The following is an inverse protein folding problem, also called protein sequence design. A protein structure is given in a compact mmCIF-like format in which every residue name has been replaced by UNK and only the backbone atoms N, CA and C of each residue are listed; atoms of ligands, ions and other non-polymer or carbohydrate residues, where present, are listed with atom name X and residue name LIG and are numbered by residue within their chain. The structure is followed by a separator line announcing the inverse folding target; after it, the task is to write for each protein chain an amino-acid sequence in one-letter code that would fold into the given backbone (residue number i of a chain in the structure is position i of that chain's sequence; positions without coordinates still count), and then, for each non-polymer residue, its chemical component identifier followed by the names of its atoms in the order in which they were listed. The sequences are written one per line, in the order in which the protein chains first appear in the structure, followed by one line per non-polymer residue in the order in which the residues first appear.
data_IF_483527423671
#
_entry.id   IF_483527423671
#
_cell.length_a   1.000
_cell.length_b   1.000
_cell.length_c   1.000
_cell.angle_alpha   90.00
_cell.angle_beta   90.00
_cell.angle_gamma   90.00
#
_symmetry.space_group_name_H-M   'P 1'
#
loop_
_entity.id
_entity.type
_entity.pdbx_description
1 polymer ?
#
# COMPACT_ATOMS: atom_id res chain seq x y z
N UNK A 1 -2.73 7.10 -8.53
CA UNK A 1 -3.67 5.63 -8.18
C UNK A 1 -2.83 5.00 -8.13
N UNK A 2 -2.94 4.11 -7.17
CA UNK A 2 -1.97 2.73 -6.34
C UNK A 2 -2.48 1.62 -7.19
N UNK A 3 -2.03 0.59 -7.57
CA UNK A 3 -2.44 -1.04 -7.52
C UNK A 3 -1.53 -1.44 -6.35
N UNK A 4 -2.48 -2.10 -5.74
CA UNK A 4 -2.00 -2.86 -4.37
C UNK A 4 -2.53 -4.64 -5.24
N UNK A 5 -1.73 -5.36 -4.81
CA UNK A 5 -2.20 -6.41 -4.47
C UNK A 5 -2.02 -6.87 -2.85
N UNK A 6 -2.87 -6.99 -2.64
CA UNK A 6 -3.91 -6.63 -1.05
C UNK A 6 -4.99 -7.78 -0.77
N UNK A 7 -4.17 -9.24 -0.27
CA UNK A 7 -5.74 -10.21 0.05
C UNK A 7 -5.90 -9.92 1.46
N UNK A 8 -6.72 -9.50 2.07
CA UNK A 8 -7.08 -9.22 3.46
C UNK A 8 -7.67 -10.76 3.51
N UNK A 9 -7.75 -11.60 4.24
CA UNK A 9 -7.44 -13.38 4.64
C UNK A 9 -8.94 -13.62 4.96
N UNK A 10 -10.54 -12.92 4.53
CA UNK A 10 -11.48 -12.91 5.11
C UNK A 10 -12.55 -12.60 4.15
N UNK A 11 -12.82 -13.35 3.37
CA UNK A 11 -14.12 -14.05 2.43
C UNK A 11 -14.23 -15.70 2.06
N UNK A 12 -15.18 -15.65 2.53
CA UNK A 12 -15.84 -17.58 2.61
C UNK A 12 -15.40 -17.96 1.27
N UNK A 13 -15.03 -19.31 1.22
CA UNK A 13 -15.37 -20.24 -0.01
C UNK A 13 -17.12 -20.58 -0.19
N UNK A 14 -17.45 -19.44 -1.31
CA UNK A 14 -18.45 -20.30 -1.89
C UNK A 14 -18.24 -21.42 -2.64
N UNK A 15 -18.36 -22.73 -2.82
CA UNK A 15 -18.64 -23.91 -3.82
C UNK A 15 -19.65 -23.97 -3.76
N UNK A 16 -20.86 -23.63 -4.79
CA UNK A 16 -22.39 -24.44 -5.10
C UNK A 16 -21.80 -25.18 -6.01
N UNK A 17 -22.36 -26.61 -5.94
CA UNK A 17 -23.04 -27.52 -6.32
C UNK A 17 -24.81 -27.37 -7.19
N UNK A 18 -24.66 -27.69 -8.68
CA UNK A 18 -25.74 -27.33 -9.55
C UNK A 18 -27.06 -27.80 -9.28
N UNK A 19 -27.85 -27.47 -7.98
CA UNK A 19 -29.27 -27.66 -7.55
C UNK A 19 -29.46 -26.43 -6.04
N UNK A 20 -29.61 -25.41 -6.96
CA UNK A 20 -29.45 -24.70 -6.03
C UNK A 20 -30.23 -24.33 -4.37
N UNK A 21 -30.56 -25.00 -3.94
CA UNK A 21 -31.12 -25.20 -2.37
C UNK A 21 -29.42 -24.92 -1.46
N UNK A 22 -29.40 -24.23 -0.52
CA UNK A 22 -28.75 -23.77 0.34
C UNK A 22 -28.58 -25.10 1.18
N UNK A 23 -28.09 -26.07 1.11
CA UNK A 23 -27.66 -27.65 2.13
C UNK A 23 -26.14 -27.36 2.18
N UNK A 24 -25.96 -26.86 3.34
CA UNK A 24 -24.28 -27.28 3.80
C UNK A 24 -24.48 -29.07 3.46
N UNK A 25 -24.05 -29.85 2.32
CA UNK A 25 -24.03 -30.89 1.80
C UNK A 25 -22.14 -30.98 2.19
N UNK A 26 -22.15 -31.20 3.01
CA UNK A 26 -20.47 -32.71 3.62
C UNK A 26 -20.72 -33.14 2.40
N UNK A 27 -20.21 -33.02 1.23
CA UNK A 27 -19.63 -34.50 0.65
C UNK A 27 -19.17 -34.97 1.99
N UNK A 28 -19.46 -36.54 2.30
CA UNK A 28 -19.03 -37.51 3.27
C UNK A 28 -18.12 -37.65 2.39
N UNK A 29 -17.11 -36.86 2.01
CA UNK A 29 -15.97 -37.15 1.75
C UNK A 29 -15.08 -37.20 3.41
N UNK A 30 -14.79 -38.67 3.43
CA UNK A 30 -14.11 -39.33 4.79
C UNK A 30 -12.64 -38.42 4.49
N UNK A 31 -12.82 -37.08 5.36
CA UNK A 31 -11.51 -36.57 5.40
C UNK A 31 -10.84 -37.54 5.95
N UNK A 32 -9.41 -37.43 5.61
CA UNK A 32 -8.34 -38.05 5.67
C UNK A 32 -8.12 -37.26 7.21
N UNK A 33 -8.07 -38.03 8.62
CA UNK A 33 -7.35 -37.20 9.84
C UNK A 33 -5.63 -37.23 10.21
N UNK A 34 -5.04 -37.65 8.72
CA UNK A 34 -3.25 -37.95 8.86
C UNK A 34 -2.99 -37.94 7.37
N UNK A 35 -1.39 -37.71 7.39
CA UNK A 35 -0.86 -38.27 6.39
C UNK A 35 0.04 -38.77 6.29
N UNK A 36 -0.48 -40.18 6.88
CA UNK A 36 0.59 -41.32 6.94
C UNK A 36 0.52 -41.99 5.92
N UNK A 37 -0.20 -41.92 4.77
CA UNK A 37 -0.28 -42.57 3.79
C UNK A 37 0.09 -41.98 2.26
N UNK A 38 0.66 -40.52 2.72
CA UNK A 38 0.82 -39.95 1.58
C UNK A 38 2.23 -39.70 1.33
N UNK A 39 2.63 -40.06 -0.07
CA UNK A 39 3.92 -39.99 -0.40
C UNK A 39 3.76 -38.95 -1.45
N UNK A 40 5.19 -38.64 -1.29
CA UNK A 40 5.99 -37.26 -1.94
C UNK A 40 5.92 -38.07 -3.40
N UNK A 41 5.60 -37.82 -4.66
CA UNK A 41 5.78 -38.02 -5.67
C UNK A 41 5.45 -36.74 -7.08
N UNK A 42 6.16 -36.75 -8.01
CA UNK A 42 6.57 -36.13 -9.34
C UNK A 42 4.78 -36.31 -9.60
N UNK A 43 4.20 -37.61 -9.63
CA UNK A 43 3.16 -37.57 -10.40
C UNK A 43 1.78 -37.57 -9.53
N UNK A 44 2.25 -36.69 -8.82
CA UNK A 44 0.89 -36.56 -7.73
C UNK A 44 0.09 -34.98 -8.15
N UNK A 45 0.35 -34.52 -9.57
CA UNK A 45 0.06 -33.70 -9.85
C UNK A 45 0.16 -34.17 -11.86
N UNK A 46 -1.62 -34.45 -12.16
CA UNK A 46 -1.58 -34.81 -13.49
C UNK A 46 -1.35 -33.70 -14.72
N UNK A 47 -1.46 -32.76 -14.29
CA UNK A 47 -1.71 -31.33 -15.19
C UNK A 47 -0.23 -30.80 -15.20
N UNK A 48 0.64 -30.81 -16.17
CA UNK A 48 1.69 -30.04 -16.68
C UNK A 48 1.26 -28.68 -16.79
N UNK A 49 2.38 -27.63 -16.97
CA UNK A 49 2.72 -25.98 -17.74
C UNK A 49 2.02 -25.80 -19.00
N UNK A 50 1.80 -26.74 -20.09
CA UNK A 50 1.49 -26.30 -20.74
C UNK A 50 -0.16 -26.97 -20.76
N UNK A 51 -1.06 -28.13 -20.86
CA UNK A 51 -2.47 -27.95 -19.95
C UNK A 51 -2.70 -26.55 -19.65
N UNK A 52 -1.96 -26.42 -17.88
CA UNK A 52 -2.42 -25.20 -17.72
C UNK A 52 -2.09 -23.96 -18.54
N UNK A 53 -1.87 -24.01 -19.54
CA UNK A 53 -1.31 -22.74 -20.09
C UNK A 53 -2.51 -22.83 -21.51
N UNK A 54 -2.90 -23.93 -21.49
CA UNK A 54 -3.90 -24.42 -22.57
C UNK A 54 -5.21 -23.51 -22.02
N UNK A 55 -5.60 -23.81 -20.72
CA UNK A 55 -6.49 -23.78 -20.15
C UNK A 55 -7.14 -21.86 -20.04
N UNK A 56 -5.89 -21.43 -19.49
CA UNK A 56 -5.72 -20.58 -19.38
C UNK A 56 -6.16 -19.56 -20.78
N UNK A 57 -5.87 -19.83 -21.96
CA UNK A 57 -5.88 -19.46 -23.47
C UNK A 57 -7.45 -19.91 -23.86
N UNK A 58 -8.01 -21.07 -23.28
CA UNK A 58 -8.96 -21.79 -23.83
C UNK A 58 -10.54 -20.63 -23.04
N UNK A 59 -10.05 -20.30 -22.22
CA UNK A 59 -11.51 -19.62 -21.05
C UNK A 59 -11.34 -18.23 -21.33
N UNK A 60 -10.57 -17.69 -22.57
CA UNK A 60 -11.00 -16.28 -23.22
C UNK A 60 -11.84 -16.62 -24.39
N UNK A 61 -12.35 -17.61 -24.67
CA UNK A 61 -12.94 -18.20 -26.06
C UNK A 61 -14.65 -18.46 -25.65
N UNK A 62 -14.81 -18.62 -24.29
CA UNK A 62 -16.22 -18.57 -23.90
C UNK A 62 -17.28 -17.30 -23.54
N UNK A 63 -18.07 -17.13 -24.39
CA UNK A 63 -19.33 -16.02 -23.94
C UNK A 63 -19.90 -16.86 -22.27
N UNK A 64 -19.31 -15.63 -21.59
CA UNK A 64 -20.07 -15.66 -20.13
C UNK A 64 -21.15 -15.09 -20.20
N UNK A 65 -22.35 -15.93 -20.23
CA UNK A 65 -24.09 -15.36 -19.97
C UNK A 65 -24.18 -14.42 -18.78
N UNK A 66 -24.14 -13.51 -18.76
CA UNK A 66 -23.98 -12.76 -17.41
C UNK A 66 -26.06 -13.18 -17.04
N UNK A 67 -26.38 -14.11 -16.43
CA UNK A 67 -27.57 -15.04 -15.81
C UNK A 67 -27.23 -14.53 -13.80
N UNK A 68 -28.29 -14.22 -13.51
CA UNK A 68 -28.47 -13.84 -11.99
C UNK A 68 -27.29 -14.40 -10.88
N UNK A 69 -26.62 -13.46 -10.48
CA UNK A 69 -25.38 -14.02 -9.91
C UNK A 69 -23.97 -14.91 -10.49
N UNK A 70 -23.39 -14.24 -11.14
CA UNK A 70 -22.58 -14.97 -11.88
C UNK A 70 -21.44 -15.20 -10.45
N UNK A 71 -20.54 -15.98 -10.98
CA UNK A 71 -19.60 -16.47 -10.60
C UNK A 71 -18.42 -15.63 -11.08
N UNK A 72 -17.73 -15.17 -9.87
CA UNK A 72 -17.16 -13.60 -10.33
C UNK A 72 -15.47 -13.79 -11.10
N UNK A 73 -15.71 -15.27 -11.40
CA UNK A 73 -14.05 -15.72 -11.85
C UNK A 73 -13.94 -17.03 -12.56
N UNK A 74 -14.40 -17.41 -13.56
CA UNK A 74 -14.75 -18.60 -13.93
C UNK A 74 -14.00 -19.27 -14.42
N UNK A 75 -12.72 -18.37 -15.27
CA UNK A 75 -11.70 -19.44 -15.92
C UNK A 75 -10.84 -19.75 -14.38
N UNK A 76 -11.03 -18.79 -13.62
CA UNK A 76 -9.54 -19.36 -12.46
C UNK A 76 -10.43 -20.61 -11.97
N UNK A 77 -11.71 -20.75 -11.70
CA UNK A 77 -13.00 -21.86 -11.40
C UNK A 77 -12.36 -23.32 -11.79
N UNK A 78 -12.47 -23.24 -13.39
CA UNK A 78 -11.98 -24.20 -14.32
C UNK A 78 -10.72 -24.94 -13.58
N UNK A 79 -9.52 -23.73 -13.79
CA UNK A 79 -8.43 -24.04 -13.88
C UNK A 79 -8.56 -24.81 -12.30
N UNK A 80 -8.82 -24.41 -11.37
CA UNK A 80 -8.46 -24.96 -10.04
C UNK A 80 -9.31 -26.39 -9.77
N UNK A 81 -10.80 -26.09 -11.09
CA UNK A 81 -11.33 -27.46 -10.52
C UNK A 81 -10.71 -28.54 -11.08
N UNK A 82 -9.61 -28.38 -12.47
CA UNK A 82 -8.80 -29.30 -13.25
C UNK A 82 -7.40 -29.62 -12.51
N UNK A 83 -7.04 -28.70 -11.93
CA UNK A 83 -5.69 -28.64 -10.65
C UNK A 83 -6.53 -29.52 -8.90
N UNK A 84 -7.56 -29.90 -8.97
CA UNK A 84 -7.83 -30.57 -8.29
C UNK A 84 -7.85 -31.76 -8.36
N UNK A 85 -8.79 -31.87 -9.50
CA UNK A 85 -8.91 -33.34 -10.26
C UNK A 85 -7.96 -34.33 -10.21
N UNK A 86 -6.63 -33.60 -11.29
CA UNK A 86 -5.58 -33.72 -11.39
C UNK A 86 -4.54 -34.47 -10.15
N UNK A 87 -5.14 -34.09 -8.83
CA UNK A 87 -4.45 -34.42 -7.49
C UNK A 87 -4.65 -35.82 -6.97
N UNK A 88 -3.39 -36.35 -7.24
CA UNK A 88 -4.05 -38.08 -6.76
C UNK A 88 -4.39 -38.25 -5.21
N UNK A 89 -3.95 -36.82 -4.37
CA UNK A 89 -4.02 -37.14 -2.70
C UNK A 89 -5.26 -36.37 -2.51
N UNK A 90 -5.42 -35.28 -3.72
CA UNK A 90 -6.50 -34.44 -2.45
C UNK A 90 -7.15 -35.29 -1.52
N UNK A 91 -8.38 -36.18 -2.01
CA UNK A 91 -9.15 -36.73 -0.92
C UNK A 91 -8.67 -37.33 0.17
N UNK A 92 -7.12 -37.79 0.39
CA UNK A 92 -6.13 -38.26 1.47
C UNK A 92 -5.87 -37.07 1.94
N UNK A 93 -6.09 -36.12 1.83
CA UNK A 93 -5.92 -34.74 2.99
C UNK A 93 -6.86 -34.69 3.59
N UNK A 94 -6.37 -34.18 4.70
CA UNK A 94 -7.32 -33.63 5.89
C UNK A 94 -7.82 -32.56 5.38
N UNK A 95 -8.79 -31.89 6.12
CA UNK A 95 -9.51 -30.34 5.34
C UNK A 95 -9.30 -29.18 5.26
N UNK A 96 -8.15 -29.26 6.54
CA UNK A 96 -7.01 -27.47 6.38
C UNK A 96 -6.12 -27.86 5.09
N UNK A 97 -5.89 -29.26 5.02
CA UNK A 97 -4.87 -29.52 3.82
C UNK A 97 -5.57 -29.02 2.47
N UNK A 98 -6.49 -29.34 2.05
CA UNK A 98 -7.52 -29.38 1.12
C UNK A 98 -7.61 -27.64 0.86
N UNK A 99 -8.17 -26.71 1.89
CA UNK A 99 -8.41 -25.75 1.87
C UNK A 99 -7.39 -25.00 1.72
N UNK A 100 -6.05 -25.42 2.07
CA UNK A 100 -4.67 -24.54 2.34
C UNK A 100 -4.31 -25.10 0.54
N UNK A 101 -4.25 -26.30 -0.28
CA UNK A 101 -4.57 -26.35 -1.05
C UNK A 101 -4.69 -25.47 -2.13
N UNK A 102 -6.41 -25.46 -2.07
CA UNK A 102 -7.10 -24.48 -2.86
C UNK A 102 -6.77 -22.86 -2.87
N UNK A 103 -6.65 -22.89 -1.73
CA UNK A 103 -5.93 -21.19 -1.38
C UNK A 103 -4.76 -21.26 -2.16
N UNK A 104 -3.83 -21.90 -2.08
CA UNK A 104 -2.86 -21.77 -2.22
C UNK A 104 -2.20 -21.93 -3.94
N UNK A 105 -3.21 -22.49 -4.69
CA UNK A 105 -3.63 -22.28 -5.87
C UNK A 105 -4.35 -21.47 -6.45
N UNK A 106 -4.98 -20.86 -5.99
CA UNK A 106 -6.35 -19.82 -6.35
C UNK A 106 -5.35 -18.37 -6.56
N UNK A 107 -4.90 -18.16 -5.30
CA UNK A 107 -3.54 -17.48 -5.37
C UNK A 107 -2.73 -16.96 -6.59
N UNK A 108 -2.38 -18.29 -7.08
CA UNK A 108 -1.45 -18.74 -8.38
C UNK A 108 -2.38 -18.22 -9.30
N UNK A 109 -3.00 -18.95 -9.16
CA UNK A 109 -3.98 -18.54 -11.12
C UNK A 109 -4.83 -17.06 -11.38
N UNK A 110 -5.55 -16.75 -9.71
CA UNK A 110 -6.18 -15.49 -9.91
C UNK A 110 -5.43 -13.80 -9.65
N UNK A 111 -4.99 -13.52 -10.57
CA UNK A 111 -4.22 -12.58 -10.25
C UNK A 111 -5.42 -11.14 -10.23
N UNK A 112 -5.88 -10.79 -8.95
CA UNK A 112 -6.59 -9.33 -8.50
C UNK A 112 -5.86 -8.31 -8.07
N UNK A 113 -6.45 -6.89 -8.54
CA UNK A 113 -5.66 -5.63 -8.39
C UNK A 113 -6.95 -5.16 -7.78
N UNK A 114 -6.59 -4.44 -6.54
CA UNK A 114 -7.78 -3.02 -6.26
C UNK A 114 -6.76 -1.87 -6.51
N UNK A 115 -8.05 -1.25 -7.09
CA UNK A 115 -7.37 0.63 -6.93
C UNK A 115 -8.05 1.10 -5.50
N UNK A 116 -7.12 1.57 -5.15
CA UNK A 116 -6.73 1.93 -3.93
C UNK A 116 -6.68 3.70 -3.87
N UNK A 117 -7.50 4.64 -3.67
CA UNK A 117 -6.76 6.22 -2.84
C UNK A 117 -6.00 6.35 -2.43
N UNK A 118 -4.35 6.71 -2.83
CA UNK A 118 -3.62 7.36 -2.00
C UNK A 118 -4.01 8.09 -0.64
N UNK A 119 -3.30 7.24 0.16
CA UNK A 119 -3.39 7.76 1.58
C UNK A 119 -2.16 7.55 2.75
N UNK A 120 -1.79 8.29 3.10
CA UNK A 120 -0.42 7.75 4.05
C UNK A 120 -0.39 6.49 4.33
N UNK A 121 -1.59 6.12 4.58
CA UNK A 121 -1.34 4.59 5.26
C UNK A 121 -0.68 3.65 4.09
N UNK A 122 -1.60 3.32 3.22
CA UNK A 122 -0.99 2.81 1.60
C UNK A 122 0.70 2.73 1.32
N UNK A 123 0.60 4.50 1.28
CA UNK A 123 1.83 5.20 0.63
C UNK A 123 3.33 4.47 1.99
N UNK A 124 3.12 4.63 3.36
CA UNK A 124 3.88 4.17 3.81
C UNK A 124 4.26 2.92 3.96
N UNK A 125 3.06 1.99 3.81
CA UNK A 125 3.23 0.01 3.66
C UNK A 125 4.17 -0.01 1.93
N UNK A 126 3.65 1.00 1.13
CA UNK A 126 4.54 0.79 0.16
C UNK A 126 6.19 1.33 0.08
N UNK A 127 6.38 1.75 0.50
CA UNK A 127 7.52 2.71 0.82
C UNK A 127 8.08 1.45 1.85
N UNK A 128 7.84 1.44 2.85
CA UNK A 128 8.44 0.04 3.63
C UNK A 128 8.88 -1.69 2.64
N UNK A 129 7.75 -1.48 2.09
CA UNK A 129 8.05 -2.66 1.09
C UNK A 129 8.97 -2.39 -0.29
N UNK A 130 8.91 -1.79 -0.62
CA UNK A 130 9.89 -1.01 -2.05
C UNK A 130 10.83 -0.24 -2.03
N UNK A 131 10.69 0.52 -1.02
CA UNK A 131 11.75 1.76 -1.17
C UNK A 131 12.19 2.01 0.47
N UNK A 132 12.89 0.72 1.08
CA UNK A 132 12.69 0.91 2.28
C UNK A 132 13.87 1.67 2.26
N UNK A 133 14.65 1.95 2.20
CA UNK A 133 16.39 2.80 2.32
C UNK A 133 15.89 3.80 2.21
N UNK A 134 14.64 4.65 1.46
CA UNK A 134 14.44 5.91 1.35
C UNK A 134 13.38 6.51 2.09
N UNK A 135 12.80 5.80 3.09
CA UNK A 135 12.04 5.74 4.58
C UNK A 135 12.50 5.41 5.69
N UNK A 136 13.70 4.98 5.82
CA UNK A 136 14.74 4.58 6.90
C UNK A 136 14.12 3.33 7.39
N UNK A 137 13.32 2.89 6.88
CA UNK A 137 12.49 1.48 7.30
C UNK A 137 11.00 1.97 8.20
N UNK A 138 10.60 2.83 8.29
CA UNK A 138 9.74 3.63 8.81
C UNK A 138 8.36 2.92 8.55
N UNK A 139 8.10 1.85 9.32
CA UNK A 139 6.69 1.31 9.36
C UNK A 139 5.37 2.58 9.87
N UNK A 140 4.20 1.68 9.45
CA UNK A 140 3.31 2.25 9.36
C UNK A 140 2.51 2.84 10.43
N UNK A 141 2.61 2.20 11.56
CA UNK A 141 2.20 2.17 13.14
C UNK A 141 3.56 3.14 13.54
N UNK A 142 4.40 3.14 13.56
CA UNK A 142 5.76 4.10 14.01
C UNK A 142 5.03 5.03 13.39
N UNK A 143 5.13 6.22 12.10
CA UNK A 143 4.36 7.41 11.85
C UNK A 143 3.10 7.22 12.24
N UNK A 144 2.18 6.32 12.75
CA UNK A 144 0.68 6.91 13.24
C UNK A 144 0.80 7.23 14.90
N UNK A 145 1.80 6.63 15.44
CA UNK A 145 2.30 7.07 16.62
C UNK A 145 3.04 8.46 16.68
N UNK A 146 4.20 8.83 15.58
CA UNK A 146 4.55 10.35 15.45
C UNK A 146 3.73 10.77 15.54
N UNK A 147 2.28 11.52 14.46
CA UNK A 147 1.75 11.56 14.31
C UNK A 147 0.73 12.12 15.41
N UNK A 148 0.39 10.96 16.00
CA UNK A 148 -0.58 11.22 17.55
C UNK A 148 0.22 11.45 18.79
N UNK A 149 1.22 11.01 18.66
CA UNK A 149 2.45 11.83 20.09
C UNK A 149 2.56 13.81 19.67
N UNK A 150 2.62 13.57 18.45
CA UNK A 150 3.29 15.60 17.88
C UNK A 150 1.47 15.83 17.86
N UNK A 151 0.31 15.44 18.34
CA UNK A 151 -0.69 16.14 18.38
C UNK A 151 -1.28 16.69 17.51
N UNK A 152 -0.96 15.92 15.78
CA UNK A 152 -1.37 16.33 14.53
C UNK A 152 -2.97 16.49 14.35
N UNK A 153 -3.19 17.95 14.14
CA UNK A 153 -4.85 17.56 13.69
C UNK A 153 -4.86 19.26 12.77
N UNK A 154 -6.12 19.37 12.20
CA UNK A 154 -7.10 20.46 11.72
C UNK A 154 -6.40 21.84 12.14
N UNK A 155 -5.59 22.74 10.93
CA UNK A 155 -5.38 23.92 11.76
C UNK A 155 -3.74 23.83 12.47
N UNK A 156 -3.27 22.25 12.76
CA UNK A 156 -1.85 23.24 13.52
C UNK A 156 -0.77 23.56 12.84
N UNK A 157 0.44 24.36 13.25
CA UNK A 157 1.53 24.79 12.61
C UNK A 157 2.37 23.47 13.43
N UNK A 158 2.71 23.48 12.33
CA UNK A 158 4.14 22.15 12.20
C UNK A 158 5.47 22.58 12.36
N UNK A 159 6.41 22.37 13.08
CA UNK A 159 7.72 22.62 12.87
C UNK A 159 7.75 20.76 12.34
N UNK A 160 8.54 20.55 11.27
CA UNK A 160 8.94 19.37 10.27
C UNK A 160 10.29 19.11 9.92
N UNK A 161 11.34 18.17 10.87
CA UNK A 161 12.35 17.94 10.16
C UNK A 161 12.23 16.40 9.57
N UNK A 162 12.50 15.60 8.41
CA UNK A 162 12.45 14.62 8.15
C UNK A 162 13.12 14.02 6.68
N UNK A 163 13.68 13.13 6.60
CA UNK A 163 14.66 13.11 5.69
C UNK A 163 14.02 11.20 4.91
N UNK A 164 12.56 10.99 5.32
CA UNK A 164 11.71 9.77 5.20
C UNK A 164 11.13 10.09 3.86
N UNK A 165 11.26 11.03 2.33
CA UNK A 165 10.88 11.05 1.32
C UNK A 165 9.88 11.48 0.98
N UNK A 166 9.08 12.23 2.14
CA UNK A 166 7.80 13.26 1.99
C UNK A 166 7.06 12.50 2.76
N UNK A 167 7.42 10.85 3.48
CA UNK A 167 6.33 10.53 4.38
C UNK A 167 5.43 11.10 5.12
N UNK A 168 6.32 11.74 6.34
CA UNK A 168 5.44 12.45 7.22
C UNK A 168 5.28 13.35 6.98
N UNK A 169 5.59 13.94 6.08
CA UNK A 169 5.44 15.79 5.45
C UNK A 169 3.46 15.28 4.80
N UNK A 170 3.59 14.10 3.95
CA UNK A 170 2.42 13.67 3.43
C UNK A 170 1.30 13.32 4.58
N UNK A 171 1.57 12.52 5.83
CA UNK A 171 0.99 11.77 6.59
C UNK A 171 0.71 13.59 7.81
N UNK A 172 1.36 14.18 7.69
CA UNK A 172 1.24 15.84 8.39
C UNK A 172 0.03 16.39 7.43
N UNK A 173 0.63 16.68 6.55
CA UNK A 173 -0.59 17.40 5.62
C UNK A 173 -1.92 16.84 4.96
N UNK A 174 -2.01 15.44 4.88
CA UNK A 174 -3.38 14.18 5.15
C UNK A 174 -3.90 15.02 6.61
N UNK A 175 -3.27 14.85 7.67
CA UNK A 175 -3.85 15.57 9.11
C UNK A 175 -4.37 16.69 9.07
N UNK A 176 -3.72 17.79 8.89
CA UNK A 176 -3.40 19.15 9.10
C UNK A 176 -5.40 19.04 7.68
N UNK A 177 -4.86 18.75 7.21
CA UNK A 177 -6.30 19.49 5.71
C UNK A 177 -6.26 20.15 5.16
N UNK A 178 -7.37 20.47 4.31
CA UNK A 178 -7.06 21.58 3.24
C UNK A 178 -6.54 22.80 3.56
N UNK A 179 -6.22 23.65 2.70
CA UNK A 179 -5.33 25.22 3.14
C UNK A 179 -6.29 26.27 3.62
N UNK A 180 -7.82 25.91 3.11
CA UNK A 180 -8.56 26.68 3.69
C UNK A 180 -9.19 27.08 4.91
N UNK A 181 -8.54 26.21 5.72
CA UNK A 181 -8.95 25.14 7.23
C UNK A 181 -8.13 25.92 8.01
N UNK A 182 -6.60 26.55 7.34
CA UNK A 182 -5.23 26.88 8.11
C UNK A 182 -4.49 26.11 8.27
N UNK A 183 -3.74 26.35 9.30
CA UNK A 183 -2.83 24.88 9.68
C UNK A 183 -1.19 26.00 8.69
N UNK A 184 -0.08 25.02 8.66
CA UNK A 184 0.70 25.47 7.79
C UNK A 184 2.21 24.45 8.81
N UNK A 185 3.02 24.11 7.70
CA UNK A 185 3.93 23.42 7.86
C UNK A 185 5.51 23.85 7.64
N UNK A 186 6.63 24.27 8.42
CA UNK A 186 7.63 24.76 8.68
C UNK A 186 8.92 23.72 8.01
N UNK A 187 9.25 23.19 7.06
CA UNK A 187 10.07 21.62 6.80
C UNK A 187 11.21 22.44 6.84
N UNK A 188 11.61 21.39 7.64
CA UNK A 188 13.35 21.85 7.76
C UNK A 188 14.36 20.70 6.77
N UNK A 189 15.20 20.86 6.10
CA UNK A 189 16.04 20.13 5.16
C UNK A 189 17.24 20.37 4.94
N UNK A 190 18.47 19.27 4.78
CA UNK A 190 19.88 20.01 4.99
C UNK A 190 19.82 19.03 3.21
N UNK A 191 20.94 19.33 2.50
CA UNK A 191 20.96 19.20 0.96
C UNK A 191 20.46 20.45 0.30
N UNK A 192 20.36 20.12 -0.59
CA UNK A 192 19.97 20.83 -2.16
C UNK A 192 18.52 21.04 -2.47
N UNK A 193 17.31 20.76 -1.58
CA UNK A 193 16.16 20.35 -1.60
C UNK A 193 15.42 19.57 -0.85
N UNK A 194 14.52 20.02 -0.21
CA UNK A 194 13.39 19.19 0.61
C UNK A 194 12.66 17.62 0.31
N UNK A 195 12.71 16.96 1.14
CA UNK A 195 11.56 15.75 0.62
C UNK A 195 10.58 16.19 0.39
N UNK A 196 9.86 15.56 -0.83
CA UNK A 196 8.28 16.37 -1.11
C UNK A 196 7.82 14.69 -1.37
N UNK A 197 6.40 14.91 -0.93
CA UNK A 197 5.40 14.56 -0.80
C UNK A 197 4.75 13.71 -2.36
N UNK A 198 5.38 13.37 -2.98
CA UNK A 198 4.91 13.12 -4.58
C UNK A 198 4.19 12.32 -5.01
N UNK A 199 4.28 11.03 -4.11
CA UNK A 199 3.17 9.84 -4.46
C UNK A 199 2.10 10.28 -4.34
N UNK A 200 1.59 11.27 -2.65
CA UNK A 200 0.76 11.54 -2.26
C UNK A 200 0.15 12.71 -2.79
N UNK A 201 -1.00 13.03 -3.61
CA UNK A 201 -1.55 13.87 -4.67
C UNK A 201 -2.04 14.81 -4.19
N UNK A 202 -2.85 14.72 -2.99
CA UNK A 202 -3.25 15.79 -2.23
C UNK A 202 -2.07 15.99 -1.19
N UNK A 203 -1.29 15.35 -0.29
CA UNK A 203 -0.37 16.52 0.06
C UNK A 203 0.75 16.70 -0.91
N UNK A 204 0.93 16.80 -2.39
CA UNK A 204 1.61 17.46 -3.32
C UNK A 204 0.72 19.19 -3.25
N UNK A 205 -0.22 18.37 -3.85
CA UNK A 205 -0.89 20.03 -4.15
C UNK A 205 -1.20 20.63 -3.00
N UNK A 206 -1.39 20.14 -1.68
CA UNK A 206 -1.20 21.09 -0.21
C UNK A 206 -0.01 21.92 -0.30
N UNK A 207 0.88 21.14 -0.48
CA UNK A 207 2.61 21.45 -0.64
C UNK A 207 3.01 23.53 -0.63
N UNK A 208 2.30 23.79 -1.80
CA UNK A 208 2.89 24.82 -2.54
C UNK A 208 2.07 26.11 -1.25
N UNK A 209 0.89 25.62 -0.61
CA UNK A 209 -0.18 26.45 0.13
C UNK A 209 0.16 26.57 1.89
N UNK A 210 0.58 25.12 2.13
CA UNK A 210 0.71 25.23 3.31
C UNK A 210 2.55 25.05 4.09
N UNK A 211 3.25 24.46 3.15
CA UNK A 211 4.79 24.66 3.19
C UNK A 211 5.81 25.76 3.20
N UNK A 212 6.18 25.67 4.12
CA UNK A 212 7.26 26.53 4.11
C UNK A 212 8.33 26.05 3.91
N UNK A 213 9.20 25.63 3.22
CA UNK A 213 10.67 24.99 3.52
C UNK A 213 11.79 25.96 3.86
N UNK A 214 12.78 25.11 4.38
CA UNK A 214 13.93 26.42 4.91
C UNK A 214 14.97 25.22 5.32
N UNK A 215 16.08 25.49 4.26
CA UNK A 215 17.56 25.19 4.75
C UNK A 215 18.12 24.80 6.13
N UNK A 216 18.36 24.15 6.93
CA UNK A 216 18.61 23.65 8.40
C UNK A 216 19.87 24.42 8.61
N UNK A 217 20.44 24.94 7.36
CA UNK A 217 22.11 25.73 7.34
C UNK A 217 21.54 27.01 7.61
N UNK A 218 20.28 28.09 7.17
CA UNK A 218 20.08 28.98 7.42
C UNK A 218 19.43 29.20 8.67
N UNK A 219 19.55 28.40 9.71
CA UNK A 219 18.99 28.80 10.90
C UNK A 219 19.61 28.12 12.00
N UNK A 220 20.69 27.47 11.47
CA UNK A 220 21.75 26.72 12.48
C UNK A 220 22.42 28.04 13.61
N UNK A 221 22.62 29.35 12.65
CA UNK A 221 23.48 30.42 13.67
C UNK A 221 21.97 30.41 14.64
N UNK A 222 20.96 30.65 14.24
CA UNK A 222 19.92 30.59 15.40
C UNK A 222 19.57 30.15 16.54
N UNK A 223 20.22 28.60 15.79
CA UNK A 223 19.73 27.45 17.00
C UNK A 223 21.01 27.91 17.84
N UNK A 224 22.13 27.77 17.65
CA UNK A 224 23.55 28.18 18.23
C UNK A 224 23.28 29.31 19.06
N UNK A 225 22.47 29.69 19.09
CA UNK A 225 22.42 31.41 19.73
C UNK A 225 23.40 31.72 19.17
N UNK A 226 23.96 32.04 18.04
CA UNK A 226 24.80 32.65 17.64
C UNK A 226 24.28 34.29 16.61
N UNK A 227 22.73 33.70 16.66
CA UNK A 227 22.54 34.95 15.68
C UNK A 227 22.36 36.64 16.40
N UNK A 228 22.14 37.47 15.82
CA UNK A 228 22.51 38.54 16.21
C UNK A 228 20.50 38.67 15.93
N UNK A 229 20.04 39.27 17.28
CA UNK A 229 18.94 39.74 17.43
C UNK A 229 18.50 41.28 16.68
N UNK A 230 18.45 40.85 15.13
CA UNK A 230 17.66 41.95 14.12
C UNK A 230 16.12 41.82 14.74
N UNK A 231 15.91 43.12 15.35
CA UNK A 231 14.35 43.09 15.46
C UNK A 231 13.04 41.83 15.29
N UNK A 232 12.65 41.62 16.03
CA UNK A 232 11.53 40.94 15.82
C UNK A 232 10.57 41.84 15.10
N UNK A 233 10.15 41.32 13.86
CA UNK A 233 8.69 42.56 13.46
C UNK A 233 7.53 42.78 14.09
N UNK A 234 7.41 44.18 14.53
CA UNK A 234 5.94 44.18 15.25
C UNK A 234 4.76 43.37 14.86
N UNK A 235 3.91 42.62 15.85
CA UNK A 235 2.85 42.00 15.59
C UNK A 235 1.75 41.88 14.82
N UNK A 236 1.40 43.41 14.10
CA UNK A 236 0.95 43.73 12.76
C UNK A 236 1.59 43.20 11.51
N UNK A 237 2.30 42.66 11.43
CA UNK A 237 2.92 42.45 10.15
C UNK A 237 2.90 40.84 9.68
N UNK A 238 2.71 40.55 9.08
CA UNK A 238 2.71 38.82 8.46
C UNK A 238 4.38 39.00 7.54
N UNK A 239 4.92 38.09 8.58
CA UNK A 239 6.45 37.92 8.47
C UNK A 239 6.22 36.88 7.07
N UNK A 240 6.47 37.21 5.77
CA UNK A 240 7.15 37.03 5.14
C UNK A 240 8.52 36.94 5.23
N UNK A 241 8.87 36.18 5.89
CA UNK A 241 10.87 35.30 5.73
C UNK A 241 11.08 35.71 4.29
N UNK A 242 11.52 37.31 4.25
CA UNK A 242 12.54 37.20 2.78
C UNK A 242 13.77 37.31 3.34
N UNK A 243 14.03 35.70 2.94
CA UNK A 243 15.51 35.62 3.50
C UNK A 243 16.31 36.19 2.03
N UNK A 244 17.31 37.23 1.95
CA UNK A 244 17.77 37.84 1.31
C UNK A 244 18.56 36.90 0.62
N UNK A 245 18.22 36.70 -0.88
CA UNK A 245 19.07 35.83 -1.38
C UNK A 245 20.97 36.90 -1.98
N UNK A 246 21.47 36.52 -1.93
CA UNK A 246 23.23 37.45 -2.23
C UNK A 246 22.66 36.41 -3.86
N UNK A 247 22.49 37.28 -5.03
CA UNK A 247 22.93 37.16 -6.37
C UNK A 247 24.13 37.18 -6.33
N UNK A 248 24.73 35.59 -6.52
CA UNK A 248 26.04 35.67 -7.09
C UNK A 248 26.36 35.67 -8.58
N UNK A 249 26.26 36.88 -8.83
CA UNK A 249 27.01 37.03 -10.30
C UNK A 249 27.93 36.06 -10.91
N UNK A 250 27.59 35.34 -11.91
CA UNK A 250 28.37 34.54 -12.57
C UNK A 250 29.81 35.51 -13.33
N UNK A 251 31.37 35.10 -13.17
CA UNK A 251 32.07 35.63 -13.86
C UNK A 251 31.72 35.39 -15.54
N UNK A 252 32.11 36.37 -16.38
CA UNK A 252 31.85 36.18 -17.85
C UNK A 252 33.57 35.47 -17.85
N UNK A 253 33.48 34.66 -19.09
CA UNK A 253 34.59 34.25 -19.15
C UNK A 253 33.98 33.56 -20.62
#
# INVERSE_FOLDING_TARGET
MFVTNKFTSSEQLLVLNESGEGVVTSLKSTVAKDNRHIVDSTDNQKLDYEDIRSLRSSGTSGNVSYGHFPNIYPLTQEILTELVRGNANFDKKTKFSQEKYVSKKRKRHLSLFTIEKPCTRILCELYSKLRRDKCLGLRFDTLCHILTYSNVHAGSKVLLAETCAGLLLGGVLERIGPADLGGSVIQFFHGTSPPRPEVNPLAASAYEKQVCAVSLLDVVPLLLGQGTSTELPNKDQVVSIRLLTHSSKSPQK
#
